data_IF_001731963894
#
_entry.id   IF_001731963894
#
_cell.length_a   1.000
_cell.length_b   1.000
_cell.length_c   1.000
_cell.angle_alpha   90.00
_cell.angle_beta   90.00
_cell.angle_gamma   90.00
#
_symmetry.space_group_name_H-M   'P 1'
#
loop_
_entity.id
_entity.type
_entity.pdbx_description
1 polymer ?
#
# COMPACT_ATOMS: atom_id res chain seq x y z
N UNK A 1 -7.89 -5.47 -26.87
CA UNK A 1 -7.26 -5.19 -25.55
C UNK A 1 -6.50 -6.21 -25.45
N UNK A 2 -5.96 -6.79 -25.36
CA UNK A 2 -5.12 -7.81 -24.70
C UNK A 2 -4.28 -7.23 -23.31
N UNK A 3 -4.49 -7.70 -22.52
CA UNK A 3 -3.96 -7.46 -21.13
C UNK A 3 -2.76 -8.64 -21.01
N UNK A 4 -1.44 -7.85 -21.62
CA UNK A 4 -0.31 -8.70 -21.58
C UNK A 4 0.67 -8.30 -20.32
N UNK A 5 -0.07 -9.04 -18.85
CA UNK A 5 0.55 -9.27 -17.75
C UNK A 5 1.84 -10.32 -17.69
N UNK A 6 3.09 -10.69 -18.10
CA UNK A 6 4.21 -11.75 -17.76
C UNK A 6 3.67 -12.14 -16.07
N UNK A 7 4.04 -13.31 -15.78
CA UNK A 7 3.57 -14.19 -14.66
C UNK A 7 4.71 -13.33 -13.60
N UNK A 8 6.12 -13.01 -14.07
CA UNK A 8 7.12 -12.01 -13.51
C UNK A 8 6.39 -10.56 -12.94
N UNK A 9 5.97 -10.18 -13.47
CA UNK A 9 5.06 -8.76 -13.66
C UNK A 9 3.89 -8.93 -12.65
N UNK A 10 3.43 -9.82 -12.36
CA UNK A 10 2.45 -9.85 -11.58
C UNK A 10 2.75 -9.97 -9.70
N UNK A 11 3.96 -11.13 -10.05
CA UNK A 11 4.94 -10.93 -8.88
C UNK A 11 5.34 -9.35 -8.30
N UNK A 12 6.38 -8.91 -9.39
CA UNK A 12 6.68 -8.02 -9.12
C UNK A 12 5.62 -6.29 -9.01
N UNK A 13 4.86 -6.57 -9.57
CA UNK A 13 3.87 -5.93 -8.85
C UNK A 13 3.23 -6.04 -7.61
N UNK A 14 3.07 -7.25 -7.10
CA UNK A 14 2.74 -7.75 -5.94
C UNK A 14 3.68 -6.80 -5.15
N UNK A 15 4.92 -7.05 -5.22
CA UNK A 15 6.29 -6.62 -4.44
C UNK A 15 6.01 -5.12 -4.54
N UNK A 16 5.85 -4.30 -5.13
CA UNK A 16 5.45 -3.04 -5.63
C UNK A 16 4.75 -2.26 -5.13
N UNK A 17 3.53 -2.53 -4.73
CA UNK A 17 2.52 -2.51 -3.72
C UNK A 17 2.85 -2.31 -2.66
N UNK A 18 4.18 -3.32 -2.02
CA UNK A 18 3.94 -3.52 -0.70
C UNK A 18 5.32 -2.39 -0.34
N UNK A 19 6.18 -2.31 -0.97
CA UNK A 19 7.15 -1.38 -1.49
C UNK A 19 6.61 0.02 -0.73
N UNK A 20 5.37 0.39 -1.66
CA UNK A 20 4.82 2.01 -2.19
C UNK A 20 4.19 2.22 -0.80
N UNK A 21 3.40 1.26 -0.77
CA UNK A 21 2.77 1.28 1.29
C UNK A 21 4.04 1.43 1.85
N UNK A 22 5.42 0.72 2.06
CA UNK A 22 5.98 1.04 3.45
C UNK A 22 6.82 2.57 2.93
N UNK A 23 6.70 2.92 1.94
CA UNK A 23 7.03 4.51 1.54
C UNK A 23 6.31 5.51 2.03
N UNK A 24 5.21 5.42 1.78
CA UNK A 24 3.93 6.18 2.23
C UNK A 24 3.97 6.25 3.81
N UNK A 25 4.17 5.36 4.43
CA UNK A 25 4.21 5.31 5.97
C UNK A 25 5.24 5.88 6.35
N UNK A 26 6.44 5.63 5.52
CA UNK A 26 7.88 6.61 6.24
C UNK A 26 7.38 7.97 5.79
N UNK A 27 6.63 8.46 4.86
CA UNK A 27 6.29 9.48 4.48
C UNK A 27 5.23 10.65 5.41
N UNK A 28 4.87 9.92 5.53
CA UNK A 28 3.46 10.58 6.41
C UNK A 28 4.12 10.68 7.54
N UNK A 29 4.82 9.58 8.26
CA UNK A 29 5.53 9.77 9.89
C UNK A 29 6.06 11.23 10.01
N UNK A 30 6.84 11.55 9.42
CA UNK A 30 7.69 13.03 9.02
C UNK A 30 6.75 13.94 9.74
N UNK A 31 5.43 14.19 8.51
CA UNK A 31 3.90 15.02 8.78
C UNK A 31 3.12 15.13 10.03
N UNK A 32 3.20 13.84 10.20
CA UNK A 32 2.46 13.84 12.05
C UNK A 32 3.37 14.52 12.98
N UNK A 33 4.81 14.11 12.68
CA UNK A 33 5.59 14.96 14.04
C UNK A 33 5.56 16.55 13.66
N UNK A 34 5.79 17.20 12.42
CA UNK A 34 5.21 18.41 12.33
C UNK A 34 4.42 18.97 12.87
N UNK A 35 2.66 18.06 12.65
CA UNK A 35 1.69 18.57 13.18
C UNK A 35 1.93 18.29 14.68
N UNK A 36 2.63 17.34 15.23
CA UNK A 36 2.63 17.54 16.38
C UNK A 36 3.44 19.00 17.23
N UNK A 37 4.39 18.88 16.60
CA UNK A 37 5.27 20.48 17.01
C UNK A 37 4.51 21.89 16.47
N UNK A 38 4.05 21.82 15.64
CA UNK A 38 3.36 22.82 15.45
C UNK A 38 2.17 23.36 15.56
N UNK A 39 1.15 22.65 15.95
CA UNK A 39 -0.40 22.50 16.12
C UNK A 39 -0.24 23.30 17.91
N UNK A 40 0.09 22.78 18.88
CA UNK A 40 0.15 23.82 19.90
C UNK A 40 0.36 25.09 19.97
N UNK A 41 1.40 25.87 19.01
CA UNK A 41 2.16 27.11 19.03
C UNK A 41 0.57 27.78 18.04
N UNK A 42 -0.36 26.87 17.26
CA UNK A 42 -0.87 27.86 16.16
C UNK A 42 -2.14 28.07 16.73
N UNK A 43 -2.67 29.20 16.24
CA UNK A 43 -3.96 29.89 16.93
C UNK A 43 -5.55 29.14 17.15
N UNK A 44 -5.71 29.56 18.10
CA UNK A 44 -7.61 28.20 18.40
C UNK A 44 -8.25 27.69 17.02
N UNK A 45 -8.83 28.55 16.56
CA UNK A 45 -9.36 27.78 14.67
C UNK A 45 -8.37 26.77 14.22
N UNK A 46 -7.06 27.20 14.08
CA UNK A 46 -5.67 25.37 13.21
C UNK A 46 -5.74 24.52 14.20
N UNK A 47 -5.63 24.78 15.91
CA UNK A 47 -5.59 23.69 16.95
C UNK A 47 -6.93 22.80 16.85
N UNK A 48 -8.09 23.79 16.84
CA UNK A 48 -9.50 23.00 16.57
C UNK A 48 -9.72 22.21 15.56
N UNK A 49 -9.19 22.66 14.40
CA UNK A 49 -9.42 22.02 13.26
C UNK A 49 -8.65 20.85 13.44
N UNK A 50 -7.22 20.66 13.47
CA UNK A 50 -6.07 19.74 13.91
C UNK A 50 -6.69 18.65 14.60
N UNK A 51 -7.00 18.84 15.71
CA UNK A 51 -7.55 17.91 16.49
C UNK A 51 -8.72 17.26 16.30
N UNK A 52 -9.81 17.19 15.38
CA UNK A 52 -10.68 16.54 14.84
C UNK A 52 -10.34 16.35 13.30
N UNK A 53 -9.50 16.48 12.65
CA UNK A 53 -9.03 15.87 11.68
C UNK A 53 -7.76 14.64 11.47
N UNK A 54 -6.96 15.46 12.53
CA UNK A 54 -6.03 14.44 12.54
C UNK A 54 -6.26 12.95 13.21
N UNK A 55 -7.21 12.65 14.32
CA UNK A 55 -7.08 11.18 14.33
C UNK A 55 -7.76 10.82 12.81
N UNK A 56 -8.88 10.77 12.47
CA UNK A 56 -9.21 10.37 10.95
C UNK A 56 -8.39 9.93 10.14
N UNK A 57 -7.60 11.26 9.88
CA UNK A 57 -6.58 11.24 8.87
C UNK A 57 -5.26 10.47 9.33
N UNK A 58 -4.78 9.61 10.53
CA UNK A 58 -4.41 9.16 11.22
C UNK A 58 -4.82 7.57 10.82
N UNK A 59 -5.93 7.21 11.03
CA UNK A 59 -6.51 6.00 10.90
C UNK A 59 -6.88 5.60 9.35
N UNK A 60 -7.17 6.50 8.71
CA UNK A 60 -6.94 6.25 7.07
C UNK A 60 -5.70 5.57 6.49
N UNK A 61 -4.86 6.50 6.32
CA UNK A 61 -3.68 5.94 6.37
C UNK A 61 -3.36 4.56 7.16
N UNK A 62 -3.16 4.08 7.97
CA UNK A 62 -3.22 2.92 8.61
C UNK A 62 -4.32 1.46 7.67
N UNK A 63 -5.18 2.24 7.69
CA UNK A 63 -5.97 1.52 6.85
C UNK A 63 -5.55 0.95 5.18
N UNK A 64 -5.22 2.27 4.62
CA UNK A 64 -4.49 1.77 3.56
C UNK A 64 -3.06 1.11 3.72
N UNK A 65 -2.30 1.66 4.65
CA UNK A 65 -1.60 0.30 4.74
C UNK A 65 -1.54 -1.08 4.81
N UNK A 66 -2.42 -1.57 5.53
CA UNK A 66 -3.04 -2.57 5.71
C UNK A 66 -3.54 -3.14 4.74
N UNK A 67 -4.15 -2.59 3.65
CA UNK A 67 -4.82 -2.93 2.34
C UNK A 67 -3.70 -3.37 1.58
N UNK A 68 -2.91 -1.80 1.48
CA UNK A 68 -1.82 -2.16 0.39
C UNK A 68 -0.99 -3.69 0.66
N UNK A 69 -0.62 -3.63 1.75
CA UNK A 69 0.16 -5.00 2.12
C UNK A 69 -0.43 -6.20 1.96
N UNK A 70 -2.03 -6.31 2.23
CA UNK A 70 -3.11 -7.22 2.06
C UNK A 70 -3.10 -7.92 0.58
N UNK A 71 -3.00 -6.73 -0.18
CA UNK A 71 -3.63 -6.27 -1.42
C UNK A 71 -2.00 -6.96 -2.11
N UNK A 72 -0.93 -6.50 -2.14
CA UNK A 72 0.59 -7.31 -2.70
C UNK A 72 0.49 -8.72 -2.23
N UNK A 73 0.18 -9.01 -1.44
CA UNK A 73 0.36 -10.67 -0.73
C UNK A 73 -0.99 -11.28 -1.78
N UNK A 74 -1.96 -10.95 -1.93
CA UNK A 74 -3.21 -10.91 -2.25
C UNK A 74 -2.66 -11.51 -4.25
N UNK A 75 -1.75 -10.37 -4.67
CA UNK A 75 -1.42 -10.31 -6.24
C UNK A 75 -0.06 -11.38 -6.14
N UNK A 76 0.60 -11.55 -5.30
CA UNK A 76 2.02 -12.35 -5.65
C UNK A 76 1.25 -14.01 -5.59
N UNK A 77 0.37 -14.23 -4.75
CA UNK A 77 -0.42 -15.54 -4.22
C UNK A 77 -0.75 -15.46 -5.99
N UNK A 78 -1.74 -14.79 -6.46
CA UNK A 78 -2.39 -14.61 -8.28
C UNK A 78 -1.32 -15.11 -8.90
N UNK A 79 -0.07 -14.41 -8.82
CA UNK A 79 0.98 -14.75 -9.47
C UNK A 79 1.98 -16.45 -8.96
N UNK A 80 1.86 -16.96 -8.18
CA UNK A 80 2.04 -17.63 -7.90
C UNK A 80 1.56 -19.16 -8.56
N UNK A 81 0.09 -19.05 -8.60
CA UNK A 81 -0.87 -19.79 -8.62
C UNK A 81 -0.61 -19.66 -10.76
N UNK A 82 -0.94 -18.60 -11.04
CA UNK A 82 -1.25 -18.84 -12.66
C UNK A 82 0.04 -19.64 -13.15
N UNK A 83 1.42 -19.21 -12.65
CA UNK A 83 2.73 -19.83 -12.78
C UNK A 83 2.91 -21.27 -12.69
N UNK A 84 2.34 -21.53 -11.71
CA UNK A 84 2.04 -23.21 -11.12
C UNK A 84 1.33 -24.27 -12.11
N UNK A 85 0.10 -23.13 -12.97
CA UNK A 85 -1.18 -23.58 -13.70
C UNK A 85 -0.10 -23.93 -15.25
N UNK A 86 0.40 -22.58 -15.73
CA UNK A 86 1.52 -22.93 -17.12
C UNK A 86 2.23 -23.49 -16.80
N UNK A 87 3.16 -23.83 -15.94
CA UNK A 87 3.66 -25.53 -15.88
C UNK A 87 3.11 -26.42 -15.98
N UNK A 88 1.94 -26.68 -15.32
CA UNK A 88 1.24 -27.98 -15.24
C UNK A 88 0.67 -28.07 -16.50
N UNK A 89 0.21 -27.29 -17.66
CA UNK A 89 -0.56 -27.12 -18.52
C UNK A 89 0.72 -27.45 -19.61
N UNK A 90 2.03 -26.82 -19.54
CA UNK A 90 3.40 -27.07 -20.28
C UNK A 90 3.75 -28.50 -20.37
N UNK A 91 3.89 -28.97 -19.45
CA UNK A 91 3.75 -30.64 -19.24
C UNK A 91 2.76 -31.47 -19.52
N UNK A 92 1.77 -31.27 -19.71
CA UNK A 92 0.95 -32.35 -19.84
C UNK A 92 0.93 -31.90 -21.77
N UNK A 93 1.88 -31.16 -22.36
CA UNK A 93 1.88 -30.66 -23.75
C UNK A 93 3.29 -31.72 -24.60
N UNK A 94 4.18 -31.37 -23.28
CA UNK A 94 5.15 -32.41 -23.50
C UNK A 94 5.82 -33.29 -23.54
#
# INVERSE_FOLDING_TARGET
MAIDHLFGDIDAHGAAIRAQSASLETEHRPSLAMCRLRVPSAGAPVRWHARNLSPGLSRNFQVIYEQANALGQKVQTAGSNMASTDNAVGSGWA
#
